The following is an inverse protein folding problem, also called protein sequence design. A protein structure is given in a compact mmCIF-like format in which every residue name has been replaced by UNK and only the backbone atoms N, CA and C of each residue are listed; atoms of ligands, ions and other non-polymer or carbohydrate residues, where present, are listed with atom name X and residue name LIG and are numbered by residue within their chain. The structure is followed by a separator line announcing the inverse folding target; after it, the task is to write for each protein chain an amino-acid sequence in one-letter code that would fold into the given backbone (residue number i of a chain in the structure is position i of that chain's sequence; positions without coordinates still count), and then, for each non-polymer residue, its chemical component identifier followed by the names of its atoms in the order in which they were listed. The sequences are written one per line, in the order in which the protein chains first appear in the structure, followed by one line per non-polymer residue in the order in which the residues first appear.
data_IF_814288514815
#
_entry.id   IF_814288514815
#
_cell.length_a   1.000
_cell.length_b   1.000
_cell.length_c   1.000
_cell.angle_alpha   90.00
_cell.angle_beta   90.00
_cell.angle_gamma   90.00
#
_symmetry.space_group_name_H-M   'P 1'
#
loop_
_entity.id
_entity.type
_entity.pdbx_description
1 polymer ?
#
# COMPACT_ATOMS: atom_id res chain seq x y z
N UNK A 1 40.09 -0.26 -15.66
CA UNK A 1 40.94 1.48 -14.96
C UNK A 1 39.85 1.75 -13.99
N UNK A 2 40.08 2.34 -12.60
CA UNK A 2 39.33 2.77 -11.86
C UNK A 2 39.40 4.08 -12.05
N UNK A 3 37.87 4.49 -12.08
CA UNK A 3 37.72 5.78 -12.07
C UNK A 3 36.92 6.73 -10.73
N UNK A 4 37.36 7.53 -10.72
CA UNK A 4 36.22 8.34 -9.41
C UNK A 4 35.08 9.34 -10.73
N UNK A 5 34.00 9.49 -9.98
CA UNK A 5 32.73 10.27 -10.11
C UNK A 5 32.31 10.80 -9.46
N UNK A 6 31.77 12.40 -9.32
CA UNK A 6 30.97 13.31 -7.83
C UNK A 6 29.75 13.91 -8.55
N UNK A 7 28.72 13.75 -8.61
CA UNK A 7 27.34 13.91 -8.63
C UNK A 7 27.27 14.97 -6.55
N UNK A 8 26.16 16.05 -7.43
CA UNK A 8 25.60 16.55 -6.17
C UNK A 8 23.83 16.65 -6.30
N UNK A 9 23.33 15.83 -4.95
CA UNK A 9 22.03 15.88 -5.16
C UNK A 9 21.35 17.04 -4.13
N UNK A 10 20.33 17.45 -4.49
CA UNK A 10 20.19 18.59 -3.63
C UNK A 10 18.56 18.18 -2.91
N UNK A 11 18.61 18.70 -2.04
CA UNK A 11 17.58 18.48 -0.73
C UNK A 11 16.73 19.51 -0.54
N UNK A 12 15.31 19.08 0.08
CA UNK A 12 14.44 20.57 0.69
C UNK A 12 14.81 20.76 2.01
N UNK A 13 15.04 19.75 2.63
CA UNK A 13 14.67 19.65 4.19
C UNK A 13 16.15 18.60 4.72
N UNK A 14 16.55 18.49 5.86
CA UNK A 14 16.70 17.53 7.16
C UNK A 14 16.25 16.35 7.27
N UNK A 15 14.77 16.67 6.48
CA UNK A 15 14.12 14.75 7.03
C UNK A 15 14.33 14.10 5.24
N UNK A 16 14.38 15.32 4.44
CA UNK A 16 14.79 14.22 2.68
C UNK A 16 16.01 13.63 3.04
N UNK A 17 17.16 15.04 3.73
CA UNK A 17 18.69 14.26 3.70
C UNK A 17 18.69 12.94 4.22
N UNK A 18 18.10 12.87 5.59
CA UNK A 18 18.45 11.81 6.14
C UNK A 18 17.58 10.53 5.78
N UNK A 19 16.09 10.71 5.31
CA UNK A 19 15.69 9.58 4.12
C UNK A 19 16.39 8.82 2.83
N UNK A 20 17.16 9.70 2.52
CA UNK A 20 18.05 9.64 1.06
C UNK A 20 19.26 8.87 1.87
N UNK A 21 19.94 9.20 3.16
CA UNK A 21 20.90 8.80 3.56
C UNK A 21 21.31 7.11 3.94
N UNK A 22 19.76 6.88 4.39
CA UNK A 22 19.14 5.88 5.01
C UNK A 22 18.82 4.93 3.83
N UNK A 23 18.31 5.33 2.41
CA UNK A 23 17.80 4.42 0.92
C UNK A 23 19.40 3.79 0.76
N UNK A 24 20.29 5.44 0.37
CA UNK A 24 21.81 4.86 0.01
C UNK A 24 22.21 4.06 0.78
N UNK A 25 22.24 3.52 2.05
CA UNK A 25 22.90 2.73 2.76
C UNK A 25 22.32 1.20 2.67
N UNK A 26 21.35 1.50 2.60
CA UNK A 26 20.50 -0.06 1.63
C UNK A 26 21.17 -0.45 0.79
N UNK A 27 21.41 0.32 -0.34
CA UNK A 27 21.85 -0.15 -1.65
C UNK A 27 22.92 -1.30 -1.36
N UNK A 28 22.50 -2.06 -2.31
CA UNK A 28 24.27 -2.99 -2.32
C UNK A 28 24.95 -2.72 -3.58
N UNK A 29 25.78 -1.87 -3.86
CA UNK A 29 26.43 -1.35 -4.81
C UNK A 29 27.84 -1.87 -4.00
N UNK A 30 28.58 -2.35 -5.84
CA UNK A 30 29.72 -3.02 -5.77
C UNK A 30 31.03 -1.48 -5.87
N UNK A 31 30.19 -0.56 -5.92
CA UNK A 31 31.40 0.93 -6.15
C UNK A 31 31.35 1.22 -4.69
N UNK A 32 32.24 1.76 -4.26
CA UNK A 32 32.91 2.77 -2.88
C UNK A 32 31.75 4.02 -3.03
N UNK A 33 30.88 3.90 -2.50
CA UNK A 33 30.15 5.21 -2.24
C UNK A 33 30.55 6.24 -0.79
N UNK A 34 31.25 7.65 -1.10
CA UNK A 34 31.12 8.36 -0.06
C UNK A 34 30.01 9.67 0.29
N UNK A 35 29.39 9.48 0.74
CA UNK A 35 28.89 11.03 0.92
C UNK A 35 29.11 11.96 2.10
N UNK A 36 29.22 13.12 1.71
CA UNK A 36 29.21 14.83 2.33
C UNK A 36 28.18 15.35 2.18
N UNK A 37 27.72 15.94 3.41
CA UNK A 37 26.39 16.53 4.09
C UNK A 37 26.82 18.02 4.19
N UNK A 38 26.04 19.14 2.86
CA UNK A 38 26.16 20.43 2.78
C UNK A 38 24.89 20.78 3.67
N UNK A 39 24.39 22.09 3.55
CA UNK A 39 23.14 22.31 4.17
C UNK A 39 22.24 21.89 3.58
N UNK A 40 21.95 22.28 1.97
CA UNK A 40 21.17 22.03 1.39
C UNK A 40 21.07 21.10 0.17
N UNK A 41 22.82 20.53 -0.05
CA UNK A 41 22.68 19.24 -0.58
C UNK A 41 24.08 18.22 -0.38
N UNK A 42 24.24 17.12 -0.83
CA UNK A 42 24.83 15.76 -0.86
C UNK A 42 25.66 16.31 -1.39
N UNK A 43 27.33 15.82 -1.27
CA UNK A 43 27.88 15.63 -2.33
C UNK A 43 28.81 14.15 -2.04
N UNK A 44 27.71 13.04 -3.06
CA UNK A 44 28.30 12.02 -3.48
C UNK A 44 29.23 11.83 -4.51
N UNK A 45 30.55 10.71 -3.81
CA UNK A 45 31.34 10.57 -4.44
C UNK A 45 31.82 9.06 -4.70
N UNK A 46 31.53 8.68 -5.74
CA UNK A 46 31.41 7.31 -6.72
C UNK A 46 33.00 6.46 -7.18
N UNK A 47 33.10 5.86 -6.31
CA UNK A 47 34.77 4.76 -6.68
C UNK A 47 34.56 3.75 -7.73
N UNK A 48 35.09 3.14 -8.67
CA UNK A 48 34.61 2.07 -8.80
C UNK A 48 35.54 1.99 -10.77
N UNK A 49 34.92 0.51 -11.32
CA UNK A 49 34.84 0.49 -12.61
C UNK A 49 33.73 1.59 -13.50
N UNK A 50 33.97 1.98 -14.71
CA UNK A 50 32.89 2.53 -15.59
C UNK A 50 32.05 2.60 -15.10
N UNK A 51 31.23 0.93 -15.38
CA UNK A 51 30.04 0.13 -15.30
C UNK A 51 29.36 0.50 -13.99
N UNK A 52 30.29 0.29 -13.06
CA UNK A 52 29.86 0.30 -11.40
C UNK A 52 29.42 1.59 -11.01
N UNK A 53 30.41 2.36 -11.54
CA UNK A 53 30.15 4.27 -11.07
C UNK A 53 28.92 4.25 -11.96
N UNK A 54 28.04 3.54 -13.16
CA UNK A 54 27.44 4.11 -14.38
C UNK A 54 25.99 3.39 -13.19
N UNK A 55 26.11 2.45 -13.42
CA UNK A 55 24.75 1.15 -11.82
C UNK A 55 24.85 2.11 -10.49
N UNK A 56 25.84 2.36 -10.12
CA UNK A 56 25.40 3.26 -8.94
C UNK A 56 25.28 4.88 -8.61
N UNK A 57 25.76 5.41 -9.81
CA UNK A 57 24.49 6.65 -10.02
C UNK A 57 23.27 6.44 -10.13
N UNK A 58 23.19 5.82 -10.92
CA UNK A 58 21.72 5.16 -11.63
C UNK A 58 20.91 4.88 -10.19
N UNK A 59 21.27 4.09 -9.13
CA UNK A 59 20.74 3.74 -8.18
C UNK A 59 20.74 4.53 -7.15
N UNK A 60 21.38 5.55 -6.76
CA UNK A 60 21.71 6.67 -6.30
C UNK A 60 20.65 7.56 -6.60
N UNK A 61 20.45 8.43 -7.88
CA UNK A 61 19.37 9.00 -8.47
C UNK A 61 18.16 8.27 -8.18
N UNK A 62 17.52 7.33 -8.38
CA UNK A 62 16.26 6.45 -8.27
C UNK A 62 16.04 6.54 -6.73
N UNK A 63 17.11 6.26 -6.06
CA UNK A 63 16.86 6.25 -4.39
C UNK A 63 16.19 7.61 -4.23
N UNK A 64 17.00 8.67 -4.68
CA UNK A 64 16.77 10.47 -4.63
C UNK A 64 15.31 10.54 -4.89
N UNK A 65 14.44 10.26 -6.08
CA UNK A 65 13.50 10.41 -6.64
C UNK A 65 12.26 9.44 -5.58
N UNK A 66 12.52 7.99 -5.38
CA UNK A 66 11.89 7.33 -4.74
C UNK A 66 11.43 7.75 -3.16
N UNK A 67 12.37 8.50 -2.44
CA UNK A 67 12.91 9.31 -0.96
C UNK A 67 11.86 10.50 -1.65
N UNK A 68 11.93 11.11 -2.25
CA UNK A 68 10.97 12.54 -2.43
C UNK A 68 9.65 12.25 -2.90
N UNK A 69 9.11 10.90 -3.62
CA UNK A 69 7.82 10.97 -4.11
C UNK A 69 7.30 10.19 -2.71
N UNK A 70 8.13 9.86 -1.60
CA UNK A 70 7.36 9.25 -0.33
C UNK A 70 6.97 10.44 0.56
N UNK A 71 7.78 11.46 0.24
CA UNK A 71 8.02 12.35 1.29
C UNK A 71 7.02 13.57 0.72
N UNK A 72 6.86 14.07 -0.57
CA UNK A 72 6.47 15.30 -1.08
C UNK A 72 5.20 15.06 -2.22
N UNK A 73 4.25 15.27 -2.16
CA UNK A 73 2.92 15.39 -3.17
C UNK A 73 3.24 15.87 -4.29
N UNK A 74 2.98 14.82 -5.34
CA UNK A 74 2.95 16.06 -7.25
C UNK A 74 2.62 16.84 -6.98
N UNK A 75 2.08 18.16 -7.65
CA UNK A 75 1.38 19.01 -8.58
C UNK A 75 -0.04 18.34 -8.22
N UNK A 76 -0.58 17.72 -8.12
CA UNK A 76 -1.93 16.50 -7.84
C UNK A 76 -2.35 16.67 -6.65
N UNK A 77 -0.91 16.83 -5.67
CA UNK A 77 -1.48 15.96 -4.38
C UNK A 77 -1.28 14.80 -3.95
N UNK A 78 -0.49 13.72 -4.74
CA UNK A 78 -0.26 12.42 -4.85
C UNK A 78 0.89 12.11 -4.88
N UNK A 79 1.44 11.43 -3.30
CA UNK A 79 2.52 10.63 -3.42
C UNK A 79 2.72 9.41 -3.94
N UNK A 80 3.95 9.04 -4.27
CA UNK A 80 4.57 8.11 -4.79
C UNK A 80 5.45 6.84 -4.12
N UNK A 81 4.79 5.59 -3.75
CA UNK A 81 5.36 4.46 -3.29
C UNK A 81 5.25 3.30 -3.82
N UNK A 82 6.16 2.69 -4.02
CA UNK A 82 6.39 1.34 -4.61
C UNK A 82 5.95 0.57 -3.21
N UNK A 83 5.05 -0.72 -3.49
CA UNK A 83 4.40 -1.64 -3.08
C UNK A 83 5.46 -2.23 -2.02
N UNK A 84 5.91 -2.78 -2.20
CA UNK A 84 7.47 -3.63 -1.31
C UNK A 84 7.81 -2.52 -0.23
N UNK A 85 7.97 -1.93 -0.22
CA UNK A 85 8.07 -0.81 0.57
C UNK A 85 7.34 -0.63 1.77
N UNK A 86 6.20 -0.53 1.50
CA UNK A 86 4.69 -0.34 2.80
C UNK A 86 4.84 -1.53 3.20
N UNK A 87 4.97 -2.44 2.44
CA UNK A 87 4.80 -4.36 2.79
C UNK A 87 6.03 -4.50 3.78
N UNK A 88 7.38 -3.76 3.48
CA UNK A 88 8.28 -4.34 4.07
C UNK A 88 8.23 -3.16 5.02
N UNK A 89 7.58 -1.85 5.51
CA UNK A 89 7.77 -1.21 6.69
C UNK A 89 6.82 -1.88 7.51
N UNK A 90 4.87 -2.03 7.19
CA UNK A 90 4.23 -2.24 7.76
C UNK A 90 4.42 -3.94 8.50
N UNK A 91 6.00 -4.68 8.22
CA UNK A 91 6.06 -5.81 8.55
C UNK A 91 4.88 -7.16 7.87
N UNK A 92 4.11 -6.62 6.82
CA UNK A 92 2.83 -7.00 6.21
C UNK A 92 2.83 -8.07 5.04
N UNK A 93 2.33 -9.49 4.95
CA UNK A 93 2.28 -10.18 3.42
C UNK A 93 0.94 -9.76 2.94
N UNK A 94 0.76 -8.64 2.55
CA UNK A 94 -0.43 -8.72 1.61
C UNK A 94 -0.23 -8.14 -0.01
N UNK A 95 -1.18 -8.88 -1.10
CA UNK A 95 -1.10 -9.11 -2.04
C UNK A 95 -1.32 -6.91 -2.32
N UNK A 96 -0.81 -6.70 -3.42
CA UNK A 96 -0.92 -5.19 -4.23
C UNK A 96 -2.74 -5.08 -4.70
N UNK A 97 -3.68 -6.21 -4.71
CA UNK A 97 -5.03 -5.82 -5.38
C UNK A 97 -5.84 -5.73 -3.98
N UNK A 98 -5.53 -6.50 -2.92
CA UNK A 98 -6.12 -6.13 -1.87
C UNK A 98 -5.93 -4.52 -1.27
N UNK A 99 -4.56 -4.31 -1.06
CA UNK A 99 -4.28 -2.57 -1.17
C UNK A 99 -5.31 -1.69 -1.92
N UNK A 100 -4.95 -1.80 -3.51
CA UNK A 100 -5.94 -1.15 -4.36
C UNK A 100 -6.98 -1.07 -3.95
N UNK A 101 -7.60 -1.95 -3.52
CA UNK A 101 -9.20 -2.21 -3.61
C UNK A 101 -9.57 -1.38 -2.25
N UNK A 102 -8.63 -1.76 -1.53
CA UNK A 102 -9.26 -0.68 -0.17
C UNK A 102 -8.95 0.80 -0.34
N UNK A 103 -8.37 1.32 -1.13
CA UNK A 103 -7.55 2.49 -1.03
C UNK A 103 -8.81 3.47 -1.98
N UNK A 104 -9.59 2.47 -3.27
CA UNK A 104 -10.50 3.05 -3.69
C UNK A 104 -12.11 2.76 -3.00
N UNK A 105 -12.24 1.94 -2.22
CA UNK A 105 -13.44 1.80 -1.16
C UNK A 105 -13.53 3.28 -0.28
N UNK A 106 -12.23 3.22 0.18
CA UNK A 106 -11.55 4.37 1.12
C UNK A 106 -11.98 5.68 0.31
N UNK A 107 -12.06 5.87 -1.32
CA UNK A 107 -12.27 7.15 -1.70
C UNK A 107 -10.95 7.77 -2.39
N UNK A 108 -10.14 7.19 -1.99
CA UNK A 108 -8.71 7.54 -2.32
C UNK A 108 -8.11 7.95 -3.85
N UNK A 109 -7.44 8.22 -4.08
CA UNK A 109 -7.15 8.56 -5.02
C UNK A 109 -6.28 7.53 -5.58
N UNK A 110 -6.14 6.56 -6.41
CA UNK A 110 -5.21 5.98 -6.62
C UNK A 110 -4.67 5.81 -8.19
N UNK A 111 -3.25 6.08 -8.25
CA UNK A 111 -2.71 5.67 -10.21
C UNK A 111 -1.68 4.87 -9.80
N UNK A 112 -2.27 3.37 -10.84
CA UNK A 112 -0.97 2.31 -10.59
C UNK A 112 -0.61 2.47 -11.86
N UNK A 113 1.01 2.54 -11.57
CA UNK A 113 1.77 1.94 -13.00
C UNK A 113 2.60 1.03 -12.46
N UNK A 114 3.70 0.52 -13.66
CA UNK A 114 4.00 -1.16 -13.59
C UNK A 114 4.66 -1.99 -12.09
N UNK A 115 5.92 -0.27 -11.78
CA UNK A 115 6.51 -0.97 -10.56
C UNK A 115 5.86 0.18 -9.28
N UNK A 116 5.52 1.59 -9.31
CA UNK A 116 4.57 2.28 -8.50
C UNK A 116 3.22 2.47 -8.02
N UNK A 117 2.61 2.88 -6.98
CA UNK A 117 1.44 2.95 -6.81
C UNK A 117 1.45 4.91 -7.05
N UNK A 118 1.02 5.85 -7.17
CA UNK A 118 0.41 6.92 -6.44
C UNK A 118 -0.92 6.89 -5.94
N UNK A 119 -0.53 7.96 -4.73
CA UNK A 119 -2.00 7.72 -3.70
C UNK A 119 -2.34 9.71 -3.37
N UNK A 120 -2.95 10.02 -2.57
CA UNK A 120 -3.61 11.33 -2.12
C UNK A 120 -3.12 10.17 -0.29
N UNK A 121 -2.99 9.34 -0.22
CA UNK A 121 -2.80 8.73 1.40
C UNK A 121 -1.43 9.19 1.61
N UNK A 122 -1.01 10.10 2.86
CA UNK A 122 0.68 9.89 3.24
C UNK A 122 1.25 8.78 3.88
N UNK A 123 2.69 8.60 4.06
CA UNK A 123 3.21 7.40 4.17
C UNK A 123 2.84 6.72 5.04
N UNK A 124 2.44 7.44 6.70
CA UNK A 124 2.02 6.91 7.61
C UNK A 124 0.78 6.12 8.12
N UNK A 125 0.07 6.48 7.34
CA UNK A 125 -1.51 6.26 7.13
C UNK A 125 -1.89 4.84 6.75
N UNK A 126 -0.67 5.02 4.83
CA UNK A 126 -0.67 3.81 4.18
C UNK A 126 0.27 2.47 4.77
N UNK A 127 1.02 3.32 5.74
CA UNK A 127 1.50 1.72 5.83
C UNK A 127 0.64 1.39 7.58
N UNK A 128 -0.05 2.36 7.96
CA UNK A 128 -0.63 1.67 9.23
C UNK A 128 -2.26 0.86 8.66
N UNK A 129 -2.50 1.37 7.27
CA UNK A 129 -3.42 1.01 6.54
C UNK A 129 -3.33 -0.77 6.06
N UNK A 130 -2.18 -0.89 5.84
CA UNK A 130 -1.36 -2.06 5.59
C UNK A 130 -1.17 -3.06 6.78
N UNK A 131 -1.06 -2.64 7.93
CA UNK A 131 -0.98 -3.20 8.98
C UNK A 131 -2.63 -3.59 9.29
N UNK A 132 -3.24 -2.79 9.54
CA UNK A 132 -4.68 -3.46 9.71
C UNK A 132 -5.38 -4.45 8.51
N UNK A 133 -4.81 -4.50 7.26
CA UNK A 133 -5.00 -5.08 6.05
C UNK A 133 -4.52 -6.60 7.03
N UNK A 134 -3.39 -6.70 6.68
CA UNK A 134 -2.37 -8.02 7.72
C UNK A 134 -2.79 -8.57 8.25
N UNK A 135 -3.92 -8.00 9.95
CA UNK A 135 -4.47 -8.47 10.81
C UNK A 135 -5.51 -8.95 10.37
N UNK A 136 -6.76 -8.05 9.71
CA UNK A 136 -7.94 -9.27 9.37
C UNK A 136 -7.66 -10.47 8.30
N UNK A 137 -6.58 -10.07 7.01
CA UNK A 137 -6.03 -11.21 6.58
C UNK A 137 -5.91 -12.14 7.66
N UNK A 138 -5.10 -12.09 8.94
CA UNK A 138 -4.45 -13.35 9.46
C UNK A 138 -5.68 -14.10 10.39
N UNK A 139 -6.52 -13.23 10.75
CA UNK A 139 -8.02 -14.14 11.04
C UNK A 139 -8.56 -15.17 10.35
N UNK A 140 -8.51 -14.67 8.96
CA UNK A 140 -9.18 -15.63 7.67
C UNK A 140 -8.38 -16.34 6.71
N UNK A 141 -7.26 -16.19 6.97
CA UNK A 141 -6.35 -16.88 6.24
C UNK A 141 -6.23 -18.37 5.89
N UNK A 142 -6.70 -19.02 6.91
CA UNK A 142 -6.80 -20.22 6.94
C UNK A 142 -7.48 -20.64 6.38
N UNK A 143 -9.19 -20.79 6.37
CA UNK A 143 -10.35 -21.07 6.03
C UNK A 143 -10.70 -20.34 4.73
N UNK A 144 -9.65 -19.67 4.00
CA UNK A 144 -10.00 -18.64 3.02
C UNK A 144 -9.31 -19.34 1.56
N UNK A 145 -9.82 -19.07 0.48
CA UNK A 145 -9.21 -19.04 -1.02
C UNK A 145 -8.37 -17.27 -0.85
N UNK A 146 -7.68 -17.81 -1.75
CA UNK A 146 -6.96 -16.00 -2.20
C UNK A 146 -8.22 -14.92 -2.65
N UNK A 147 -9.25 -15.15 -3.48
CA UNK A 147 -10.57 -14.86 -4.04
C UNK A 147 -11.29 -13.92 -2.99
N UNK A 148 -11.54 -14.94 -1.95
CA UNK A 148 -12.48 -14.60 -0.77
C UNK A 148 -11.20 -13.17 -0.25
N UNK A 149 -10.35 -13.66 0.29
CA UNK A 149 -9.28 -12.67 0.49
C UNK A 149 -9.21 -11.54 0.34
N UNK A 150 -9.45 -11.33 -1.10
CA UNK A 150 -9.46 -10.37 -2.28
C UNK A 150 -10.64 -9.78 -2.37
N UNK A 151 -11.45 -10.04 -1.41
CA UNK A 151 -13.05 -9.37 -1.14
C UNK A 151 -13.24 -8.64 0.22
N UNK A 152 -12.95 -9.95 1.02
CA UNK A 152 -13.45 -9.54 2.69
C UNK A 152 -12.55 -8.60 3.47
N UNK A 153 -11.33 -8.82 3.34
CA UNK A 153 -10.01 -7.81 3.60
C UNK A 153 -10.29 -6.67 3.38
N UNK A 154 -10.41 -6.17 2.10
CA UNK A 154 -10.82 -4.26 1.76
C UNK A 154 -12.08 -4.22 2.28
N UNK A 155 -13.21 -4.75 2.61
CA UNK A 155 -14.14 -4.46 2.53
C UNK A 155 -14.26 -4.20 4.27
N UNK A 156 -13.74 -5.11 4.66
CA UNK A 156 -13.48 -5.20 6.49
C UNK A 156 -13.27 -3.45 6.39
N UNK A 157 -11.83 -3.66 6.05
CA UNK A 157 -10.58 -2.46 6.47
C UNK A 157 -12.21 -1.33 6.46
N UNK A 158 -12.57 -1.28 4.91
CA UNK A 158 -13.07 0.35 4.55
C UNK A 158 -14.90 0.58 5.56
N UNK A 159 -15.42 -0.50 5.92
CA UNK A 159 -16.51 -0.67 6.96
C UNK A 159 -16.42 -0.68 8.19
N UNK A 160 -15.41 -1.44 8.80
CA UNK A 160 -14.93 -1.43 9.55
C UNK A 160 -15.76 -2.97 10.42
N UNK A 161 -16.30 -3.71 9.51
CA UNK A 161 -16.66 -4.94 9.88
C UNK A 161 -15.84 -5.93 10.39
N UNK A 162 -16.19 -6.87 10.89
CA UNK A 162 -15.53 -8.16 11.27
C UNK A 162 -15.19 -9.31 10.11
N UNK A 163 -13.85 -9.41 9.87
CA UNK A 163 -13.75 -10.22 8.53
C UNK A 163 -14.20 -11.76 8.57
N UNK A 164 -15.14 -12.00 9.92
CA UNK A 164 -15.34 -13.73 10.01
C UNK A 164 -17.23 -13.26 9.80
N UNK A 165 -17.72 -11.99 10.38
CA UNK A 165 -18.94 -11.82 9.97
C UNK A 165 -19.04 -11.51 8.79
N UNK A 166 -18.37 -10.63 7.76
CA UNK A 166 -18.42 -10.81 6.38
C UNK A 166 -18.37 -12.21 5.51
N UNK A 167 -17.70 -13.25 6.52
CA UNK A 167 -17.63 -14.68 5.49
C UNK A 167 -19.10 -15.38 5.74
N UNK A 168 -19.36 -14.54 7.19
CA UNK A 168 -21.22 -15.19 6.73
C UNK A 168 -21.89 -14.46 6.47
N UNK A 169 -21.73 -13.19 6.24
CA UNK A 169 -22.58 -12.75 5.38
C UNK A 169 -22.61 -12.99 3.67
N UNK A 170 -21.11 -13.21 3.19
CA UNK A 170 -21.32 -14.06 1.75
C UNK A 170 -21.49 -15.08 1.87
N UNK A 171 -21.41 -15.97 2.35
CA UNK A 171 -22.75 -16.85 2.32
C UNK A 171 -24.28 -17.10 2.45
N UNK A 172 -24.85 -16.51 3.81
CA UNK A 172 -25.95 -15.74 3.88
C UNK A 172 -26.25 -15.33 2.51
N UNK A 173 -26.12 -14.45 1.75
CA UNK A 173 -25.92 -13.84 0.19
C UNK A 173 -26.07 -14.69 -1.12
N UNK A 174 -25.42 -15.88 -0.55
CA UNK A 174 -25.16 -17.24 -2.00
C UNK A 174 -23.61 -16.65 -2.78
N UNK A 175 -23.12 -15.76 -2.10
CA UNK A 175 -21.74 -15.58 -2.76
C UNK A 175 -20.88 -15.96 -2.76
N UNK A 176 -20.33 -17.24 -1.36
CA UNK A 176 -19.79 -17.62 -0.93
C UNK A 176 -20.25 -19.32 -0.71
N UNK A 177 -19.41 -20.49 -0.42
CA UNK A 177 -19.69 -21.23 -0.54
C UNK A 177 -18.65 -22.50 1.09
N UNK A 178 -19.27 -22.71 2.10
CA UNK A 178 -18.16 -23.50 3.34
C UNK A 178 -17.91 -24.72 2.42
N UNK A 179 -17.03 -25.13 1.86
CA UNK A 179 -16.29 -26.35 1.72
C UNK A 179 -15.96 -27.27 2.97
N UNK A 180 -16.65 -28.20 2.98
CA UNK A 180 -16.34 -29.10 4.41
C UNK A 180 -15.14 -30.15 3.90
N UNK A 181 -15.38 -30.84 3.03
CA UNK A 181 -14.00 -31.65 2.83
C UNK A 181 -12.64 -30.90 2.58
N UNK A 182 -12.80 -29.50 2.42
CA UNK A 182 -11.47 -28.44 1.88
C UNK A 182 -11.13 -27.78 3.59
N UNK A 183 -12.17 -27.66 4.31
CA UNK A 183 -11.91 -26.68 5.74
C UNK A 183 -12.20 -25.12 5.24
N UNK A 184 -12.58 -25.13 3.77
CA UNK A 184 -12.55 -23.25 3.34
C UNK A 184 -13.71 -22.87 2.91
N UNK A 185 -13.77 -21.84 2.98
CA UNK A 185 -14.63 -20.91 1.84
C UNK A 185 -14.33 -21.03 0.75
N UNK A 186 -15.00 -20.94 -0.05
CA UNK A 186 -14.76 -20.53 -1.88
C UNK A 186 -15.90 -19.67 -2.33
N UNK A 187 -15.57 -19.37 -3.05
CA UNK A 187 -16.76 -17.86 -4.02
C UNK A 187 -17.58 -18.95 -4.77
N UNK A 188 -18.41 -18.69 -5.47
CA UNK A 188 -19.52 -18.94 -6.07
C UNK A 188 -19.48 -18.85 -7.30
N UNK A 189 -19.59 -17.15 -7.03
CA UNK A 189 -19.55 -15.99 -8.37
C UNK A 189 -17.14 -15.88 -8.31
N UNK A 190 -17.81 -15.06 -9.83
CA UNK A 190 -16.26 -14.44 -9.89
C UNK A 190 -16.75 -13.14 -8.64
N UNK A 191 -14.89 -12.57 -8.34
CA UNK A 191 -14.46 -11.85 -7.40
C UNK A 191 -15.59 -10.21 -7.24
N UNK A 192 -15.40 -9.79 -8.64
CA UNK A 192 -15.86 -8.81 -9.18
C UNK A 192 -17.39 -8.61 -8.66
N UNK A 193 -18.12 -9.46 -9.33
CA UNK A 193 -19.30 -10.21 -8.84
C UNK A 193 -19.86 -10.23 -7.25
N UNK A 194 -19.14 -10.92 -6.97
CA UNK A 194 -19.65 -10.95 -5.27
C UNK A 194 -18.79 -9.63 -4.69
N UNK A 195 -18.46 -9.01 -4.60
CA UNK A 195 -17.49 -7.89 -4.33
C UNK A 195 -18.84 -6.26 -4.41
N UNK A 196 -19.19 -6.76 -5.36
CA UNK A 196 -20.66 -5.56 -6.14
C UNK A 196 -21.58 -6.06 -5.31
N UNK A 197 -21.96 -7.38 -4.81
CA UNK A 197 -23.34 -7.68 -4.35
C UNK A 197 -23.25 -7.22 -3.13
N UNK A 198 -22.11 -7.64 -2.81
CA UNK A 198 -21.97 -7.36 -0.75
C UNK A 198 -22.15 -5.86 -0.90
N UNK A 199 -21.25 -4.92 -1.55
CA UNK A 199 -21.60 -3.37 -1.44
C UNK A 199 -22.63 -2.97 -1.62
N UNK A 200 -23.81 -3.79 -2.55
CA UNK A 200 -25.28 -3.21 -2.67
C UNK A 200 -25.61 -3.61 -1.81
N UNK A 201 -25.24 -4.83 -1.00
CA UNK A 201 -26.38 -4.78 0.03
C UNK A 201 -25.48 -3.76 1.54
N UNK A 202 -24.59 -3.50 1.83
CA UNK A 202 -24.02 -2.80 2.84
C UNK A 202 -24.13 -1.14 2.32
N UNK A 203 -24.52 -0.75 1.23
CA UNK A 203 -25.28 0.50 1.03
C UNK A 203 -26.62 0.32 0.90
N UNK A 204 -27.43 -0.63 0.91
CA UNK A 204 -29.28 -0.57 0.88
C UNK A 204 -29.30 -0.96 2.52
N UNK A 205 -28.73 -1.79 3.57
CA UNK A 205 -28.62 -1.76 4.63
C UNK A 205 -28.49 -0.18 5.72
N UNK A 206 -27.25 0.65 4.94
CA UNK A 206 -27.12 1.90 5.48
C UNK A 206 -28.71 2.57 4.84
N UNK A 207 -29.66 2.65 4.28
CA UNK A 207 -30.46 3.77 3.90
C UNK A 207 -31.82 3.16 5.07
N UNK A 208 -31.79 2.08 5.16
CA UNK A 208 -33.22 1.41 5.91
C UNK A 208 -32.52 1.92 7.62
N UNK A 209 -31.13 2.17 8.17
CA UNK A 209 -31.44 2.59 9.53
C UNK A 209 -31.29 3.79 9.44
N UNK A 210 -30.90 4.35 8.51
CA UNK A 210 -31.69 6.30 8.55
C UNK A 210 -33.01 6.60 8.54
N UNK A 211 -33.91 5.69 8.28
CA UNK A 211 -35.55 5.44 8.14
C UNK A 211 -36.40 5.85 9.55
N UNK A 212 -35.18 5.04 10.06
CA UNK A 212 -36.25 4.86 11.92
C UNK A 212 -35.85 6.07 13.11
N UNK A 213 -34.58 6.65 12.96
CA UNK A 213 -34.49 8.09 13.81
C UNK A 213 -34.93 8.95 13.44
N UNK A 214 -36.15 9.02 12.23
CA UNK A 214 -37.18 10.72 12.58
C UNK A 214 -38.65 10.77 12.98
N UNK A 215 -38.79 9.36 14.06
CA UNK A 215 -40.17 9.24 14.70
C UNK A 215 -40.50 9.52 16.09
N UNK A 216 -39.60 10.60 16.03
CA UNK A 216 -39.82 10.91 17.80
C UNK A 216 -41.07 11.86 17.72
N UNK A 217 -41.90 11.66 18.73
CA UNK A 217 -43.31 11.90 19.17
C UNK A 217 -43.86 13.56 19.26
N UNK A 218 -44.57 14.10 18.67
CA UNK A 218 -44.87 15.42 19.25
C UNK A 218 -45.50 15.54 20.70
N UNK A 219 -45.02 16.35 21.47
CA UNK A 219 -45.06 16.46 22.93
C UNK A 219 -46.37 17.53 22.66
#
# INVERSE_FOLDING_TARGET
MRAKKVIVIHVRDDVEKEEFMKEVQRLNLSAFVYIHGKLDSLKVNVQGTKDEIREAIRAIREAHKRVRGRLYPDRKGLFTYYPDDIFREASANISLPILLKTLELLGETVETKEDYIKTSMPWREIVDLVKRLSQNLEQIALQTTRQIREVVVPVSVAYDIDPEELLDMLVDLGLAEYKEDKFKYELIKNKEQALKELLEYLEGEEDEDRGHKEGGEPA
#
